data_IF_159282887091
#
_entry.id   IF_159282887091
#
_cell.length_a   1.000
_cell.length_b   1.000
_cell.length_c   1.000
_cell.angle_alpha   90.00
_cell.angle_beta   90.00
_cell.angle_gamma   90.00
#
_symmetry.space_group_name_H-M   'P 1'
#
loop_
_entity.id
_entity.type
_entity.pdbx_description
1 polymer ?
#
# COMPACT_ATOMS: atom_id res chain seq x y z
N UNK A 1 16.53 -2.39 -15.96
CA UNK A 1 15.43 -1.94 -15.30
C UNK A 1 15.25 -0.46 -15.14
N UNK A 2 14.54 0.24 -15.62
CA UNK A 2 13.60 1.59 -15.20
C UNK A 2 13.63 1.47 -14.37
N UNK A 3 13.43 2.92 -12.97
CA UNK A 3 12.72 2.55 -11.86
C UNK A 3 12.57 3.96 -11.41
N UNK A 4 11.29 4.10 -10.54
CA UNK A 4 11.86 5.79 -9.85
C UNK A 4 11.36 5.43 -8.22
N UNK A 5 12.09 5.68 -7.66
CA UNK A 5 12.14 5.88 -5.94
C UNK A 5 11.11 6.89 -5.39
N UNK A 6 9.85 6.36 -4.32
CA UNK A 6 8.72 6.84 -3.85
C UNK A 6 8.79 6.42 -2.69
N UNK A 7 8.61 8.02 -1.75
CA UNK A 7 7.56 7.39 -0.43
C UNK A 7 6.14 8.26 -0.60
N UNK A 8 5.57 7.90 0.66
CA UNK A 8 4.35 8.10 1.33
C UNK A 8 4.75 7.97 2.76
N UNK A 9 4.60 9.09 3.27
CA UNK A 9 4.67 8.91 4.87
C UNK A 9 5.44 8.38 5.73
N UNK A 10 7.18 8.20 5.08
CA UNK A 10 8.07 7.58 5.15
C UNK A 10 8.28 5.99 4.50
N UNK A 11 7.18 5.57 4.34
CA UNK A 11 7.43 3.84 3.76
C UNK A 11 8.06 4.41 2.31
N UNK A 12 8.88 3.49 1.76
CA UNK A 12 9.42 3.86 0.61
C UNK A 12 10.44 2.43 -0.09
N UNK A 13 9.40 2.80 -1.21
CA UNK A 13 9.46 1.41 -2.69
C UNK A 13 9.98 1.89 -3.49
N UNK A 14 10.56 1.04 -4.63
CA UNK A 14 10.80 1.13 -5.86
C UNK A 14 9.68 0.49 -6.85
N UNK A 15 9.37 1.84 -7.51
CA UNK A 15 8.04 1.81 -8.73
C UNK A 15 8.89 1.41 -10.16
N UNK A 16 8.38 0.46 -10.53
CA UNK A 16 8.38 -0.09 -12.06
C UNK A 16 7.22 0.00 -12.67
N UNK A 17 7.54 0.40 -13.96
CA UNK A 17 6.24 0.36 -14.76
C UNK A 17 6.53 -0.86 -16.15
N UNK A 18 5.56 -1.57 -16.05
CA UNK A 18 5.72 -2.83 -16.07
C UNK A 18 3.99 -3.02 -17.47
N UNK A 19 3.91 -2.01 -17.73
CA UNK A 19 2.62 -1.78 -18.97
C UNK A 19 2.86 -2.31 -20.07
N UNK A 20 4.30 -2.23 -20.68
CA UNK A 20 4.37 -2.72 -22.10
C UNK A 20 5.45 -3.86 -21.38
N UNK A 21 5.62 -4.21 -20.59
CA UNK A 21 6.72 -5.25 -20.18
C UNK A 21 6.19 -6.65 -19.18
N UNK A 22 6.89 -7.25 -19.32
CA UNK A 22 6.72 -8.05 -17.75
C UNK A 22 7.98 -8.15 -17.21
N UNK A 23 8.58 -8.35 -15.66
CA UNK A 23 9.43 -8.66 -15.01
C UNK A 23 9.21 -10.06 -14.40
N UNK A 24 10.20 -10.20 -15.03
CA UNK A 24 10.55 -11.73 -14.60
C UNK A 24 11.55 -12.45 -13.15
N UNK A 25 10.97 -12.92 -12.72
CA UNK A 25 11.38 -13.06 -11.05
C UNK A 25 11.29 -12.14 -9.79
N UNK A 26 9.74 -11.05 -9.93
CA UNK A 26 9.47 -10.17 -9.01
C UNK A 26 10.10 -10.26 -7.55
N UNK A 27 9.77 -11.64 -7.14
CA UNK A 27 10.08 -11.63 -5.85
C UNK A 27 11.75 -12.02 -5.78
N UNK A 28 12.38 -12.72 -6.45
CA UNK A 28 13.96 -12.22 -6.29
C UNK A 28 14.34 -11.00 -6.25
N UNK A 29 14.14 -10.13 -7.32
CA UNK A 29 14.08 -8.55 -7.80
C UNK A 29 13.86 -7.61 -6.28
N UNK A 30 13.02 -8.01 -5.58
CA UNK A 30 12.46 -7.05 -4.26
C UNK A 30 13.54 -7.26 -3.38
N UNK A 31 14.12 -8.12 -3.56
CA UNK A 31 15.17 -9.23 -2.20
C UNK A 31 16.42 -8.00 -2.82
N UNK A 32 16.35 -8.14 -3.87
CA UNK A 32 17.90 -7.20 -4.59
C UNK A 32 17.57 -5.92 -4.12
N UNK A 33 16.85 -5.21 -4.62
CA UNK A 33 16.84 -3.97 -5.08
C UNK A 33 16.50 -2.86 -3.17
N UNK A 34 15.61 -3.64 -2.53
CA UNK A 34 15.54 -3.44 -1.17
C UNK A 34 16.71 -3.75 -0.08
N UNK A 35 17.74 -4.15 -0.51
CA UNK A 35 18.88 -4.53 0.50
C UNK A 35 19.59 -3.05 0.54
N UNK A 36 19.18 -2.36 1.38
CA UNK A 36 19.87 -0.98 2.10
C UNK A 36 21.35 -0.92 1.89
N UNK A 37 22.49 -1.67 1.93
CA UNK A 37 24.01 -1.82 1.41
C UNK A 37 24.11 -2.35 0.29
N UNK A 38 23.65 -3.31 -0.43
CA UNK A 38 23.98 -3.69 -1.60
C UNK A 38 23.03 -3.28 -2.73
N UNK A 39 22.08 -2.92 -2.31
CA UNK A 39 20.56 -2.57 -3.77
C UNK A 39 20.39 -1.67 -3.42
N UNK A 40 19.81 -0.65 -3.72
CA UNK A 40 19.17 0.53 -3.97
C UNK A 40 18.08 0.90 -2.56
N UNK A 41 18.01 0.10 -1.41
CA UNK A 41 17.36 0.16 -0.49
C UNK A 41 15.85 0.32 -0.64
N UNK A 42 15.12 0.36 0.04
CA UNK A 42 13.61 0.12 0.06
C UNK A 42 12.60 -0.78 1.33
N UNK A 43 11.79 -0.34 1.39
CA UNK A 43 11.00 -1.40 1.88
C UNK A 43 10.36 -2.60 1.01
N UNK A 44 10.59 -2.23 -0.43
CA UNK A 44 9.67 -3.10 -1.32
C UNK A 44 9.85 -2.69 -2.60
N UNK A 45 9.42 -3.57 -3.52
CA UNK A 45 9.33 -3.15 -4.89
C UNK A 45 7.50 -3.16 -5.20
N UNK A 46 7.30 -2.08 -6.32
CA UNK A 46 5.86 -2.01 -6.60
C UNK A 46 5.95 -2.02 -8.71
N UNK A 47 5.33 -3.12 -8.94
CA UNK A 47 4.82 -3.16 -9.87
C UNK A 47 4.18 -2.43 -10.63
N UNK A 48 3.56 -1.70 -11.62
CA UNK A 48 2.76 -1.11 -12.22
C UNK A 48 2.29 -1.70 -13.58
N UNK A 49 1.45 -2.29 -13.73
CA UNK A 49 0.60 -3.07 -14.79
C UNK A 49 -0.22 -2.87 -15.38
N UNK A 50 -0.61 -3.85 -16.58
CA UNK A 50 -2.35 -3.31 -16.89
C UNK A 50 -3.07 -3.94 -16.31
N UNK A 51 -4.40 -3.24 -16.29
CA UNK A 51 -5.69 -4.52 -15.63
C UNK A 51 -6.56 -4.01 -16.79
N UNK A 52 -7.08 -5.84 -16.70
CA UNK A 52 -8.74 -6.01 -17.43
C UNK A 52 -9.94 -5.18 -16.49
N UNK A 53 -10.02 -4.64 -15.41
CA UNK A 53 -11.22 -4.41 -15.11
C UNK A 53 -10.55 -3.25 -14.32
N UNK A 54 -9.86 -2.22 -14.35
CA UNK A 54 -9.50 -0.94 -13.82
C UNK A 54 -8.29 -0.01 -14.46
N UNK A 55 -8.01 0.86 -14.23
CA UNK A 55 -6.83 1.72 -15.43
C UNK A 55 -5.79 0.83 -15.31
N UNK A 56 -5.16 0.58 -14.01
CA UNK A 56 -3.87 0.15 -13.42
C UNK A 56 -3.68 -1.02 -12.39
N UNK A 57 -3.39 -2.52 -12.48
CA UNK A 57 -2.76 -3.38 -11.13
C UNK A 57 -1.78 -2.80 -10.81
N UNK A 58 -1.49 -2.66 -9.82
CA UNK A 58 -0.54 -2.65 -8.71
C UNK A 58 0.10 -4.42 -8.35
N UNK A 59 1.16 -4.41 -7.93
CA UNK A 59 1.70 -5.96 -7.23
C UNK A 59 3.04 -5.47 -6.46
N UNK A 60 2.84 -5.50 -5.10
CA UNK A 60 3.66 -5.41 -4.39
C UNK A 60 4.22 -6.29 -3.61
N UNK A 61 5.39 -6.31 -3.33
CA UNK A 61 6.61 -7.57 -2.64
C UNK A 61 7.43 -6.69 -1.59
N UNK A 62 7.35 -7.25 -0.43
CA UNK A 62 8.19 -6.74 0.44
C UNK A 62 9.48 -6.85 0.05
N UNK A 63 10.51 -6.02 1.00
CA UNK A 63 12.48 -6.51 1.07
C UNK A 63 12.13 -8.10 1.40
N UNK A 64 11.90 -8.66 1.95
CA UNK A 64 12.18 -10.10 1.76
C UNK A 64 11.40 -11.09 0.65
N UNK A 65 11.08 -10.49 -0.55
CA UNK A 65 10.24 -11.03 -1.58
C UNK A 65 9.17 -11.28 -1.36
N UNK A 66 8.23 -11.52 -0.41
CA UNK A 66 6.84 -12.10 -0.21
C UNK A 66 6.21 -10.89 -1.18
N UNK A 67 5.14 -11.44 -1.92
CA UNK A 67 3.52 -10.47 -1.90
C UNK A 67 3.02 -10.21 -1.31
N UNK A 68 2.77 -8.99 -1.02
CA UNK A 68 1.66 -8.24 -0.16
C UNK A 68 0.19 -7.87 -0.86
N UNK A 69 -0.67 -7.93 0.12
CA UNK A 69 -2.04 -7.91 -0.40
C UNK A 69 -2.50 -6.15 -0.81
N UNK A 70 -2.02 -5.32 -0.06
CA UNK A 70 -2.05 -3.94 -0.51
C UNK A 70 -1.07 -2.82 0.72
N UNK A 71 -0.74 -1.80 0.33
CA UNK A 71 -0.14 -0.69 1.43
C UNK A 71 -0.61 0.69 0.58
N UNK A 72 -1.61 0.79 2.04
CA UNK A 72 -2.22 2.59 1.75
C UNK A 72 -1.09 3.29 1.46
N UNK A 73 0.31 3.28 1.77
CA UNK A 73 1.44 4.45 1.35
C UNK A 73 1.87 4.13 -0.24
N UNK A 74 2.10 3.12 -0.44
CA UNK A 74 2.40 2.46 -1.97
C UNK A 74 1.37 2.61 -3.21
N UNK A 75 0.27 2.47 -2.69
CA UNK A 75 -0.55 3.05 -3.72
C UNK A 75 -1.26 4.16 -3.90
N UNK A 76 -0.70 5.32 -3.17
CA UNK A 76 -0.88 6.67 -3.25
C UNK A 76 0.24 7.55 -4.14
N UNK A 77 1.70 6.54 -4.33
CA UNK A 77 2.66 6.52 -5.01
C UNK A 77 2.14 6.29 -6.41
N UNK A 78 1.56 4.85 -6.73
CA UNK A 78 1.26 4.40 -7.91
C UNK A 78 0.36 5.62 -8.35
N UNK A 79 -0.86 6.28 -7.77
CA UNK A 79 -1.82 7.44 -8.11
C UNK A 79 -1.40 8.55 -8.61
N UNK A 80 -0.01 8.86 -7.77
CA UNK A 80 1.12 9.80 -8.37
C UNK A 80 1.59 9.67 -9.85
N UNK A 81 2.17 8.76 -9.62
CA UNK A 81 3.26 7.91 -10.62
C UNK A 81 2.49 7.81 -12.62
N UNK A 82 1.14 7.53 -12.18
CA UNK A 82 0.40 7.27 -13.16
C UNK A 82 -0.12 8.20 -13.73
N UNK A 83 -0.33 9.07 -13.16
CA UNK A 83 -1.04 10.74 -13.43
C UNK A 83 0.47 11.39 -13.98
N UNK A 84 1.51 11.68 -12.78
CA UNK A 84 2.68 12.63 -13.60
C UNK A 84 3.17 12.41 -14.62
N UNK A 85 3.30 10.94 -15.43
CA UNK A 85 3.71 10.15 -16.48
C UNK A 85 3.12 10.42 -17.60
N UNK A 86 1.74 10.53 -17.37
CA UNK A 86 1.17 10.73 -18.49
C UNK A 86 0.46 9.47 -19.18
N UNK A 87 0.53 8.54 -18.10
CA UNK A 87 -0.50 7.39 -18.54
C UNK A 87 -1.94 7.42 -18.32
N UNK A 88 -2.22 8.50 -17.61
CA UNK A 88 -3.89 8.92 -17.12
C UNK A 88 -3.75 10.00 -17.03
N UNK A 89 -5.16 10.54 -18.14
CA UNK A 89 -5.69 11.86 -17.95
C UNK A 89 -6.91 12.34 -17.05
N UNK A 90 -6.77 11.46 -16.12
CA UNK A 90 -7.93 11.57 -15.28
C UNK A 90 -7.94 11.62 -13.29
N UNK A 91 -8.23 13.07 -12.87
CA UNK A 91 -7.93 12.94 -11.40
C UNK A 91 -8.44 11.83 -9.98
N UNK A 92 -9.96 10.57 -10.71
CA UNK A 92 -10.06 9.81 -10.32
C UNK A 92 -9.41 8.46 -11.38
N UNK A 93 -8.71 7.76 -10.44
CA UNK A 93 -8.40 6.47 -10.63
C UNK A 93 -8.52 5.46 -10.13
N UNK A 94 -9.00 3.93 -10.97
CA UNK A 94 -9.09 2.77 -10.53
C UNK A 94 -7.58 1.83 -10.51
N UNK A 95 -7.37 1.31 -9.35
CA UNK A 95 -6.20 0.84 -9.27
C UNK A 95 -6.72 -1.28 -8.75
N UNK A 96 -7.03 -1.98 -9.60
CA UNK A 96 -6.47 -3.54 -9.31
C UNK A 96 -5.45 -3.71 -8.40
N UNK A 97 -5.95 -4.24 -7.02
CA UNK A 97 -4.65 -4.78 -5.79
C UNK A 97 -5.68 -6.37 -5.44
N UNK A 98 -4.52 -6.90 -4.95
CA UNK A 98 -5.48 -8.17 -3.97
C UNK A 98 -5.89 -7.92 -3.10
N UNK A 99 -5.99 -6.94 -2.37
CA UNK A 99 -7.48 -6.43 -1.80
C UNK A 99 -8.15 -6.14 -2.45
N UNK A 100 -8.81 -6.49 -3.39
CA UNK A 100 -9.63 -5.88 -4.53
C UNK A 100 -9.38 -4.64 -5.29
N UNK A 101 -10.36 -4.23 -5.61
CA UNK A 101 -10.01 -2.25 -6.51
C UNK A 101 -9.99 -1.21 -5.94
N UNK A 102 -9.54 -0.26 -5.46
CA UNK A 102 -9.17 0.83 -4.99
C UNK A 102 -9.03 1.90 -5.34
N UNK A 103 -10.21 2.82 -4.86
CA UNK A 103 -10.12 4.41 -5.85
C UNK A 103 -9.90 5.34 -5.05
N UNK A 104 -8.92 6.04 -6.23
CA UNK A 104 -8.15 6.51 -5.78
C UNK A 104 -8.18 8.73 -6.52
N UNK A 105 -8.67 9.41 -5.56
CA UNK A 105 -8.83 10.73 -6.31
C UNK A 105 -7.36 11.57 -6.04
N UNK A 106 -7.14 11.86 -7.12
CA UNK A 106 -5.72 13.15 -6.98
C UNK A 106 -6.19 14.70 -6.88
N UNK A 107 -5.56 14.98 -6.00
CA UNK A 107 -5.32 16.35 -5.84
C UNK A 107 -4.09 17.10 -7.25
N UNK A 108 -4.23 17.98 -7.90
CA UNK A 108 -3.41 18.40 -8.73
C UNK A 108 -3.01 19.76 -8.32
N UNK A 109 -2.12 20.09 -8.80
CA UNK A 109 -1.34 21.69 -8.36
C UNK A 109 -0.08 21.86 -10.11
N UNK A 110 -0.86 22.31 -10.66
CA UNK A 110 0.77 22.89 -12.06
C UNK A 110 0.81 21.65 -12.82
N UNK A 111 0.07 20.96 -13.18
CA UNK A 111 0.11 19.26 -13.67
C UNK A 111 0.70 18.73 -12.98
N UNK A 112 1.10 18.53 -11.75
CA UNK A 112 1.69 17.62 -10.40
C UNK A 112 0.60 16.96 -9.75
N UNK A 113 0.54 15.58 -9.47
CA UNK A 113 -0.07 15.19 -8.52
C UNK A 113 0.61 16.14 -7.05
N UNK A 114 0.00 16.24 -6.45
CA UNK A 114 0.41 16.72 -4.84
C UNK A 114 0.10 15.98 -3.39
N UNK A 115 -1.28 15.52 -3.63
CA UNK A 115 -1.83 14.78 -2.63
C UNK A 115 -2.78 13.21 -3.34
N UNK A 116 -2.81 12.35 -2.94
CA UNK A 116 -3.42 11.38 -3.35
C UNK A 116 -4.65 10.71 -2.01
N UNK A 117 -5.81 11.22 -2.01
CA UNK A 117 -6.78 10.01 -0.88
C UNK A 117 -7.29 8.54 -2.03
N UNK A 118 -7.12 7.65 -1.23
CA UNK A 118 -7.61 6.29 -0.84
C UNK A 118 -8.43 5.97 -0.08
N UNK A 119 -9.38 5.50 -0.74
CA UNK A 119 -10.61 4.97 -0.07
C UNK A 119 -10.03 3.42 0.93
N UNK A 120 -9.75 3.65 2.20
CA UNK A 120 -9.34 2.39 2.23
C UNK A 120 -10.52 1.22 3.21
N UNK A 121 -11.30 1.45 2.70
CA UNK A 121 -12.78 0.50 3.37
C UNK A 121 -13.55 1.24 4.57
N UNK A 122 -14.12 0.14 4.96
CA UNK A 122 -14.82 0.33 6.36
C UNK A 122 -13.97 -0.27 7.77
N UNK A 123 -13.27 0.34 8.88
CA UNK A 123 -12.95 -0.76 10.05
C UNK A 123 -13.61 -1.76 10.43
N UNK A 124 -12.88 -2.52 10.51
CA UNK A 124 -13.14 -4.46 11.50
C UNK A 124 -13.05 -3.65 12.93
N UNK A 125 -14.22 -4.02 13.44
CA UNK A 125 -13.95 -3.62 15.11
C UNK A 125 -14.67 -4.77 16.25
N UNK A 126 -14.66 -5.56 15.50
CA UNK A 126 -15.11 -7.53 15.99
C UNK A 126 -13.49 -7.94 16.10
N UNK A 127 -13.50 -8.31 17.77
CA UNK A 127 -12.49 -8.58 18.04
C UNK A 127 -11.77 -9.82 17.74
N UNK A 128 -12.40 -11.14 17.27
CA UNK A 128 -12.21 -12.10 16.58
C UNK A 128 -11.86 -11.75 15.06
N UNK A 129 -12.47 -10.94 14.45
CA UNK A 129 -11.92 -10.79 13.70
C UNK A 129 -10.29 -9.54 13.11
N UNK A 130 -10.57 -9.00 14.65
CA UNK A 130 -9.13 -8.33 14.59
C UNK A 130 -7.71 -9.60 15.23
N UNK A 131 -7.83 -10.78 15.19
CA UNK A 131 -7.38 -11.43 16.12
C UNK A 131 -7.23 -11.14 17.80
N UNK A 132 -8.53 -10.16 18.15
CA UNK A 132 -7.76 -10.07 19.92
C UNK A 132 -8.72 -11.24 20.68
N UNK A 133 -8.13 -11.68 21.44
CA UNK A 133 -8.63 -13.12 22.54
C UNK A 133 -9.48 -11.88 23.44
N UNK A 134 -10.76 -12.20 23.61
CA UNK A 134 -11.69 -11.32 24.59
C UNK A 134 -12.92 -12.39 24.69
N UNK A 135 -13.33 -12.28 25.32
CA UNK A 135 -14.72 -12.22 25.61
C UNK A 135 -15.87 -11.30 25.04
N UNK A 136 -15.50 -10.41 24.80
CA UNK A 136 -16.31 -9.22 24.01
C UNK A 136 -16.34 -9.11 22.91
N UNK A 137 -17.46 -8.90 22.53
CA UNK A 137 -17.65 -8.58 21.08
C UNK A 137 -17.18 -8.15 20.33
N UNK A 138 -16.90 -6.79 20.79
CA UNK A 138 -15.58 -5.52 20.29
C UNK A 138 -14.94 -5.33 21.71
N UNK A 139 -13.57 -4.53 21.47
CA UNK A 139 -12.71 -4.20 21.83
C UNK A 139 -12.61 -2.50 22.22
N UNK A 140 -13.79 -1.81 22.43
CA UNK A 140 -13.82 -1.01 22.54
C UNK A 140 -13.62 0.01 23.84
N UNK A 141 -12.66 1.13 24.45
CA UNK A 141 -12.05 1.54 25.48
C UNK A 141 -12.24 0.65 26.69
N UNK A 142 -11.76 -0.10 26.40
CA UNK A 142 -11.50 -1.44 27.54
C UNK A 142 -10.34 -1.14 28.17
N UNK A 143 -10.40 -1.36 29.35
CA UNK A 143 -9.35 -1.67 30.51
C UNK A 143 -8.11 -2.05 30.18
N UNK A 144 -7.06 -2.14 30.22
CA UNK A 144 -5.85 -2.85 29.59
C UNK A 144 -4.49 -2.28 30.94
N UNK A 145 -4.28 -3.08 31.74
CA UNK A 145 -3.07 -2.24 32.68
C UNK A 145 -1.90 -3.33 32.33
N UNK A 146 -0.59 -1.90 32.37
CA UNK A 146 0.36 -2.22 31.79
C UNK A 146 1.45 -1.63 33.04
N UNK A 147 2.27 -2.64 33.34
CA UNK A 147 3.28 -1.94 34.36
C UNK A 147 2.78 -1.00 35.78
N UNK A 148 1.21 -1.72 35.74
CA UNK A 148 0.89 -0.96 37.36
C UNK A 148 -0.32 0.46 36.57
N UNK A 149 -0.09 0.68 35.75
CA UNK A 149 -0.88 1.76 35.03
C UNK A 149 -2.12 1.16 34.34
N UNK A 150 -3.29 1.71 34.32
CA UNK A 150 -4.95 1.02 33.67
C UNK A 150 -5.14 2.36 32.42
N UNK A 151 -4.69 1.54 31.06
CA UNK A 151 -5.16 2.28 29.82
C UNK A 151 -6.23 2.19 29.03
N UNK A 152 -7.28 3.22 28.69
CA UNK A 152 -8.43 2.85 27.99
C UNK A 152 -8.06 2.35 26.50
N UNK A 153 -8.61 1.46 26.29
CA UNK A 153 -7.72 0.76 24.91
C UNK A 153 -9.10 0.36 23.81
N UNK A 154 -9.17 0.82 22.09
CA UNK A 154 -9.75 -0.02 21.19
C UNK A 154 -8.89 -0.47 20.27
N UNK A 155 -9.29 -1.74 20.21
CA UNK A 155 -8.83 -2.41 18.92
C UNK A 155 -9.59 -2.60 17.72
N UNK A 156 -9.25 -2.40 16.61
CA UNK A 156 -9.21 -1.72 15.20
C UNK A 156 -8.76 -2.41 14.31
N UNK A 157 -9.18 -2.95 13.08
CA UNK A 157 -8.51 -3.12 11.64
C UNK A 157 -8.59 -2.58 10.70
N UNK A 158 -7.83 -2.16 10.28
CA UNK A 158 -7.83 -1.54 8.73
C UNK A 158 -7.50 -2.56 7.82
N UNK A 159 -7.52 -3.91 7.77
CA UNK A 159 -6.73 -4.83 6.91
C UNK A 159 -5.56 -5.77 8.16
N UNK A 160 -4.95 -4.87 8.88
CA UNK A 160 -4.40 -5.23 10.09
C UNK A 160 -4.57 -5.09 11.22
N UNK A 161 -4.20 -5.91 12.64
CA UNK A 161 -4.64 -5.20 13.70
C UNK A 161 -4.17 -4.05 14.57
#
# INVERSE_FOLDING_TARGET
MKFTKMHGAGNDYIYVNCIDYDLENPSGIAKLVSDRHFGIGSDGLVLILPSEKADFRMRMFNSDGSEAEMCGNAIRCVGKYVYDNGLINKKTVSIETLAGIKVLDLAVKENEVVLVKVDMGEPVLEAEKIPVISNKRFFVSEPVTIDGQTYKVTCVSMGNP
#
